data_IF_126561809186
#
_entry.id   IF_126561809186
#
_cell.length_a   1.000
_cell.length_b   1.000
_cell.length_c   1.000
_cell.angle_alpha   90.00
_cell.angle_beta   90.00
_cell.angle_gamma   90.00
#
_symmetry.space_group_name_H-M   'P 1'
#
loop_
_entity.id
_entity.type
_entity.pdbx_description
1 polymer ?
#
# COMPACT_ATOMS: atom_id res chain seq x y z
N UNK A 1 2.12 -21.68 -18.21
CA UNK A 1 1.42 -21.50 -17.25
C UNK A 1 1.24 -20.28 -16.39
N UNK A 2 0.19 -20.11 -15.48
CA UNK A 2 -0.08 -18.87 -14.82
C UNK A 2 0.56 -19.10 -13.31
N UNK A 3 0.59 -17.62 -12.45
CA UNK A 3 1.22 -17.61 -10.79
C UNK A 3 0.29 -16.53 -10.67
N UNK A 4 -0.74 -16.67 -9.37
CA UNK A 4 -1.51 -15.99 -9.30
C UNK A 4 -0.83 -15.34 -7.61
N UNK A 5 -0.54 -14.01 -7.21
CA UNK A 5 -0.20 -13.56 -6.28
C UNK A 5 -0.99 -12.33 -5.71
N UNK A 6 -1.32 -12.26 -4.43
CA UNK A 6 -2.00 -11.04 -3.90
C UNK A 6 -1.08 -9.81 -4.18
N UNK A 7 -2.01 -8.77 -4.34
CA UNK A 7 -1.79 -7.52 -4.36
C UNK A 7 -1.19 -6.62 -3.01
N UNK A 8 -2.06 -7.42 -2.47
CA UNK A 8 -1.56 -6.31 -0.65
C UNK A 8 0.41 -6.71 -0.50
N UNK A 9 0.67 -8.03 -1.32
CA UNK A 9 2.35 -7.79 -0.44
C UNK A 9 2.66 -7.53 -2.40
N UNK A 10 2.72 -6.18 -2.08
CA UNK A 10 2.78 -5.46 -3.87
C UNK A 10 4.40 -5.83 -3.88
N UNK A 11 5.32 -5.84 -3.17
CA UNK A 11 6.58 -5.70 -3.32
C UNK A 11 7.09 -7.26 -4.18
N UNK A 12 6.65 -7.71 -3.26
CA UNK A 12 6.20 -9.29 -3.23
C UNK A 12 6.31 -10.11 -4.55
N UNK A 13 5.04 -8.72 -5.04
CA UNK A 13 4.31 -9.65 -6.40
C UNK A 13 5.22 -9.07 -7.56
N UNK A 14 5.87 -7.56 -7.33
CA UNK A 14 7.33 -7.03 -8.34
C UNK A 14 8.74 -7.87 -8.05
N UNK A 15 8.91 -8.55 -7.27
CA UNK A 15 9.88 -8.91 -7.33
C UNK A 15 9.72 -10.82 -8.15
N UNK A 16 8.79 -11.42 -7.55
CA UNK A 16 8.77 -12.13 -8.46
C UNK A 16 7.91 -12.26 -9.68
N UNK A 17 7.40 -10.67 -10.36
CA UNK A 17 7.17 -10.55 -11.51
C UNK A 17 8.47 -10.32 -12.28
N UNK A 18 9.05 -10.10 -11.67
CA UNK A 18 10.59 -9.81 -12.67
C UNK A 18 11.26 -11.02 -12.54
N UNK A 19 11.68 -11.66 -11.32
CA UNK A 19 12.44 -12.93 -11.31
C UNK A 19 11.76 -14.05 -12.28
N UNK A 20 10.52 -14.31 -12.63
CA UNK A 20 9.82 -15.06 -13.98
C UNK A 20 10.15 -14.22 -14.99
N UNK A 21 10.63 -13.09 -15.43
CA UNK A 21 11.24 -12.31 -16.82
C UNK A 21 12.44 -12.77 -17.01
N UNK A 22 13.26 -12.29 -16.08
CA UNK A 22 14.50 -12.30 -16.06
C UNK A 22 15.21 -13.83 -16.37
N UNK A 23 14.41 -14.48 -15.46
CA UNK A 23 15.12 -16.07 -15.52
C UNK A 23 13.91 -17.25 -16.61
N UNK A 24 13.33 -16.43 -17.53
CA UNK A 24 13.02 -17.04 -18.70
C UNK A 24 11.54 -18.43 -18.23
N UNK A 25 10.86 -17.90 -16.89
CA UNK A 25 10.43 -18.98 -16.78
C UNK A 25 9.09 -19.75 -17.79
N UNK A 26 8.77 -18.80 -18.14
CA UNK A 26 7.66 -19.57 -18.98
C UNK A 26 6.10 -18.85 -18.16
N UNK A 27 6.36 -18.40 -17.17
CA UNK A 27 5.14 -18.23 -16.16
C UNK A 27 4.82 -16.71 -16.03
N UNK A 28 3.44 -16.75 -16.68
CA UNK A 28 2.58 -15.40 -16.54
C UNK A 28 2.40 -15.21 -15.17
N UNK A 29 2.91 -13.92 -14.60
CA UNK A 29 2.33 -13.69 -13.14
C UNK A 29 1.35 -12.80 -12.88
N UNK A 30 0.76 -12.98 -12.35
CA UNK A 30 -0.91 -12.23 -12.15
C UNK A 30 -1.27 -11.58 -11.03
N UNK A 31 -1.23 -10.17 -10.00
CA UNK A 31 -1.78 -9.68 -9.74
C UNK A 31 -2.94 -10.06 -8.62
N UNK A 32 -3.88 -10.22 -7.92
CA UNK A 32 -4.98 -10.48 -7.38
C UNK A 32 -5.42 -9.29 -6.82
N UNK A 33 -5.97 -8.41 -6.70
CA UNK A 33 -6.66 -7.24 -5.95
C UNK A 33 -6.79 -7.31 -4.88
N UNK A 34 -6.44 -6.64 -3.87
CA UNK A 34 -6.53 -6.51 -2.15
C UNK A 34 -8.37 -6.81 -1.85
N UNK A 35 -8.40 -7.77 -0.75
CA UNK A 35 -9.91 -8.24 -0.32
C UNK A 35 -9.94 -7.62 0.83
N UNK A 36 -11.07 -6.53 0.90
CA UNK A 36 -11.07 -5.72 1.87
C UNK A 36 -12.39 -6.07 3.07
N UNK A 37 -12.17 -5.98 3.89
CA UNK A 37 -13.72 -5.47 4.93
C UNK A 37 -14.27 -4.39 4.62
N UNK A 38 -15.49 -4.31 4.32
CA UNK A 38 -16.78 -3.26 4.04
C UNK A 38 -16.51 -1.76 4.56
N UNK A 39 -15.59 -1.64 5.61
CA UNK A 39 -14.70 -0.24 6.26
C UNK A 39 -13.49 -0.01 5.49
N UNK A 40 -13.16 -0.96 4.22
CA UNK A 40 -11.76 -0.89 3.27
C UNK A 40 -10.61 -1.41 3.94
N UNK A 41 -10.58 -1.99 5.83
CA UNK A 41 -9.42 -2.44 6.06
C UNK A 41 -9.08 -4.30 5.49
N UNK A 42 -7.97 -3.69 4.51
CA UNK A 42 -6.72 -5.21 4.04
C UNK A 42 -7.49 -6.25 4.80
N UNK A 43 -8.02 -6.85 3.99
CA UNK A 43 -8.24 -8.42 4.93
C UNK A 43 -6.80 -9.54 4.91
N UNK A 44 -6.77 -9.56 6.25
CA UNK A 44 -5.09 -10.26 6.91
C UNK A 44 -5.61 -11.13 8.16
N UNK A 45 -5.08 -12.29 8.41
CA UNK A 45 -4.67 -13.24 9.79
C UNK A 45 -4.27 -12.27 10.79
N UNK A 46 -3.76 -11.27 10.49
CA UNK A 46 -3.04 -10.24 11.74
C UNK A 46 -4.20 -9.31 12.01
N UNK A 47 -5.22 -9.45 11.52
CA UNK A 47 -6.66 -8.99 11.95
C UNK A 47 -7.39 -9.12 13.22
N UNK A 48 -6.91 -10.62 13.33
CA UNK A 48 -7.44 -11.15 14.76
C UNK A 48 -6.69 -10.53 15.81
N UNK A 49 -5.62 -10.19 15.97
CA UNK A 49 -4.64 -9.46 16.96
C UNK A 49 -4.98 -8.23 17.26
N UNK A 50 -5.81 -7.41 16.90
CA UNK A 50 -6.17 -5.90 16.93
C UNK A 50 -7.51 -6.23 17.92
N UNK A 51 -7.41 -5.77 19.02
CA UNK A 51 -8.10 -4.98 20.09
C UNK A 51 -9.75 -4.51 19.25
N UNK A 52 -10.73 -4.03 19.91
CA UNK A 52 -12.02 -3.35 19.70
C UNK A 52 -11.57 -2.37 18.91
N UNK A 53 -10.90 -1.44 20.12
CA UNK A 53 -10.38 0.14 19.81
C UNK A 53 -9.11 0.05 18.78
N UNK A 54 -8.71 -0.62 18.50
CA UNK A 54 -7.34 -1.01 17.48
C UNK A 54 -7.90 -1.65 16.33
N UNK A 55 -8.97 -1.89 16.20
CA UNK A 55 -9.96 -2.46 14.96
C UNK A 55 -10.69 -1.28 14.42
N UNK A 56 -11.27 -0.76 14.78
CA UNK A 56 -12.01 0.44 14.85
C UNK A 56 -11.26 1.74 14.24
N UNK A 57 -9.79 1.78 14.50
CA UNK A 57 -8.98 2.78 14.31
C UNK A 57 -8.25 2.24 12.72
N UNK A 58 -8.00 1.26 12.39
CA UNK A 58 -7.09 0.55 11.45
C UNK A 58 -7.79 0.52 10.00
N UNK A 59 -8.98 0.55 9.93
CA UNK A 59 -9.45 1.58 8.40
C UNK A 59 -8.76 2.74 7.94
N UNK A 60 -7.77 3.38 9.01
CA UNK A 60 -7.36 4.69 8.69
C UNK A 60 -6.57 4.70 7.94
N UNK A 61 -5.19 3.38 7.48
CA UNK A 61 -4.44 3.56 7.06
C UNK A 61 -5.32 3.62 4.95
N UNK A 62 -6.24 2.95 5.13
CA UNK A 62 -6.79 2.77 3.69
C UNK A 62 -7.83 4.92 3.49
N UNK A 63 -8.12 4.54 4.21
CA UNK A 63 -8.44 6.57 4.00
C UNK A 63 -7.38 7.26 4.04
N UNK A 64 -6.51 7.26 4.64
CA UNK A 64 -5.66 8.35 4.08
C UNK A 64 -4.94 8.13 2.85
N UNK A 65 -4.91 6.64 2.36
CA UNK A 65 -3.97 6.42 0.92
C UNK A 65 -5.16 6.78 0.09
N UNK A 66 -6.29 6.89 -0.03
CA UNK A 66 -7.28 7.45 -0.58
C UNK A 66 -7.43 8.63 -1.19
N UNK A 67 -7.37 9.50 0.04
CA UNK A 67 -6.99 11.00 0.14
C UNK A 67 -5.96 11.32 -0.68
N UNK A 68 -5.21 10.98 0.07
CA UNK A 68 -4.10 11.06 -0.10
C UNK A 68 -3.43 11.07 -2.03
N UNK A 69 -4.07 9.64 -2.16
CA UNK A 69 -4.18 9.24 -3.97
C UNK A 69 -4.96 10.75 -4.72
N UNK A 70 -6.67 10.71 -4.17
CA UNK A 70 -6.91 11.51 -4.45
C UNK A 70 -6.54 13.21 -4.51
N UNK A 71 -6.05 13.58 -3.78
CA UNK A 71 -5.56 14.72 -3.58
C UNK A 71 -4.40 15.11 -4.71
N UNK A 72 -3.16 14.30 -5.21
CA UNK A 72 -2.41 13.83 -6.32
C UNK A 72 -2.97 14.17 -7.26
N UNK A 73 -4.28 13.27 -7.67
CA UNK A 73 -4.71 13.46 -8.86
C UNK A 73 -5.26 14.29 -9.38
N UNK A 74 -5.98 15.32 -8.60
CA UNK A 74 -6.33 16.64 -8.37
C UNK A 74 -4.75 17.92 -8.28
N UNK A 75 -3.48 17.27 -8.50
CA UNK A 75 -2.49 18.37 -8.81
C UNK A 75 -1.67 18.19 -7.23
N UNK A 76 -2.20 18.19 -6.14
CA UNK A 76 -1.45 18.15 -4.97
C UNK A 76 -0.03 18.20 -5.07
N UNK A 77 0.58 19.12 -4.26
CA UNK A 77 2.27 18.83 -4.23
C UNK A 77 2.65 17.73 -3.51
N UNK A 78 2.91 16.48 -4.43
CA UNK A 78 3.64 15.15 -3.81
C UNK A 78 3.93 15.25 -2.36
N UNK A 79 5.37 15.88 -2.35
CA UNK A 79 6.01 15.98 -0.60
C UNK A 79 4.99 16.42 0.36
N UNK A 80 3.88 17.84 0.11
CA UNK A 80 3.07 18.16 1.26
C UNK A 80 1.98 17.16 1.36
N UNK A 81 1.50 16.43 0.27
CA UNK A 81 0.20 15.55 0.44
C UNK A 81 0.92 13.91 1.23
N UNK A 82 2.53 13.67 0.83
CA UNK A 82 2.99 12.24 1.69
C UNK A 82 3.13 13.02 2.98
N UNK A 83 3.60 13.88 3.37
CA UNK A 83 3.77 14.27 4.83
C UNK A 83 2.71 14.32 5.57
N UNK A 84 1.30 15.03 5.13
CA UNK A 84 0.03 15.43 5.71
C UNK A 84 -0.16 14.21 6.26
N UNK A 85 -0.69 13.16 4.87
CA UNK A 85 -0.57 12.08 5.22
C UNK A 85 0.23 10.72 6.50
N UNK A 86 1.37 10.93 6.62
CA UNK A 86 2.48 10.80 7.73
C UNK A 86 2.09 11.21 8.85
N UNK A 87 1.61 12.27 9.17
CA UNK A 87 1.22 12.93 10.00
C UNK A 87 -0.12 12.33 10.52
N UNK A 88 -0.92 12.09 9.67
CA UNK A 88 -2.48 12.00 9.91
C UNK A 88 -2.98 10.52 10.91
N UNK A 89 -1.74 9.33 10.00
CA UNK A 89 -1.53 7.97 11.04
C UNK A 89 -0.80 7.87 12.24
N UNK A 90 0.19 8.89 12.05
CA UNK A 90 0.81 9.27 13.62
C UNK A 90 -0.46 9.64 14.61
N UNK A 91 -0.92 10.94 13.85
CA UNK A 91 -1.86 11.11 15.24
C UNK A 91 -3.43 10.07 15.41
N UNK A 92 -3.23 9.15 14.17
CA UNK A 92 -4.52 7.94 14.96
C UNK A 92 -3.77 7.02 15.61
N UNK A 93 -2.62 7.16 16.09
CA UNK A 93 -2.40 5.77 17.06
C UNK A 93 -1.28 5.27 16.46
N UNK A 94 -0.70 4.94 15.05
CA UNK A 94 0.12 3.99 14.69
C UNK A 94 1.40 4.37 14.48
N UNK A 95 2.43 3.39 14.73
CA UNK A 95 3.79 3.88 15.12
C UNK A 95 3.86 3.54 12.94
N UNK A 96 4.19 4.25 12.08
CA UNK A 96 4.70 4.05 10.69
C UNK A 96 5.84 3.63 10.78
N UNK A 97 6.04 2.54 9.68
CA UNK A 97 7.28 2.31 9.31
C UNK A 97 7.60 3.20 7.89
N UNK A 98 6.79 2.81 7.00
CA UNK A 98 7.00 3.83 5.78
C UNK A 98 5.30 4.00 5.42
N UNK A 99 5.64 5.11 5.06
CA UNK A 99 4.14 5.47 3.75
C UNK A 99 5.09 6.68 2.59
N UNK A 100 4.99 5.67 1.83
CA UNK A 100 6.06 6.29 0.59
C UNK A 100 5.36 5.98 -0.77
N UNK A 101 5.20 6.73 -1.86
CA UNK A 101 4.33 7.45 -2.99
C UNK A 101 5.79 6.22 -4.34
N UNK A 102 5.83 5.42 -4.52
CA UNK A 102 6.89 5.14 -5.85
C UNK A 102 6.45 4.40 -6.82
N UNK A 103 6.89 4.03 -8.07
CA UNK A 103 6.77 3.91 -9.18
C UNK A 103 5.68 2.54 -9.20
N UNK A 104 4.94 2.40 -9.73
CA UNK A 104 4.27 0.74 -10.03
C UNK A 104 4.76 -0.16 -10.20
N UNK A 105 5.15 0.14 -11.16
CA UNK A 105 6.25 -0.90 -11.97
C UNK A 105 7.44 -1.71 -11.28
N UNK A 106 8.16 -0.61 -11.43
CA UNK A 106 9.82 -0.64 -10.99
C UNK A 106 9.89 -0.12 -9.45
N UNK A 107 9.22 0.36 -8.46
CA UNK A 107 9.11 0.55 -6.96
C UNK A 107 10.43 1.52 -6.77
N UNK A 108 10.31 2.08 -8.29
CA UNK A 108 11.37 3.23 -7.93
C UNK A 108 11.50 4.77 -7.17
N UNK A 109 11.39 5.75 -6.21
CA UNK A 109 11.10 6.37 -6.10
C UNK A 109 10.80 7.61 -6.94
N UNK A 110 10.00 8.46 -6.69
CA UNK A 110 8.99 8.94 -7.84
C UNK A 110 8.97 10.86 -7.06
N UNK A 111 9.07 11.76 -7.84
CA UNK A 111 9.30 13.19 -7.43
C UNK A 111 7.65 13.82 -7.85
N UNK A 112 7.49 13.40 -8.95
CA UNK A 112 5.42 13.49 -9.00
C UNK A 112 5.04 12.58 -10.12
N UNK A 113 3.84 12.63 -9.99
CA UNK A 113 2.88 11.91 -10.90
C UNK A 113 3.64 11.39 -12.70
N UNK A 114 3.83 12.53 -12.84
CA UNK A 114 5.00 12.71 -14.52
C UNK A 114 5.61 11.50 -14.82
N UNK A 115 6.51 11.03 -13.62
CA UNK A 115 7.63 10.25 -13.52
C UNK A 115 6.91 8.78 -13.63
N UNK A 116 5.66 8.38 -14.17
CA UNK A 116 4.99 7.22 -14.13
C UNK A 116 3.78 7.03 -14.18
N UNK A 117 3.23 5.79 -13.84
CA UNK A 117 2.50 4.98 -12.99
C UNK A 117 2.80 5.37 -11.46
N UNK A 118 1.92 5.18 -10.83
CA UNK A 118 2.30 5.60 -9.28
C UNK A 118 1.23 4.63 -7.95
N UNK A 119 1.96 3.99 -7.17
CA UNK A 119 1.56 3.10 -6.40
C UNK A 119 2.00 3.52 -4.70
N UNK A 120 1.08 3.34 -3.93
CA UNK A 120 0.68 4.42 -2.91
C UNK A 120 1.29 2.97 -1.63
N UNK A 121 2.04 2.78 -0.64
CA UNK A 121 2.70 1.73 -0.29
C UNK A 121 2.72 2.16 1.37
N UNK A 122 2.15 1.19 2.46
CA UNK A 122 1.93 1.67 3.67
C UNK A 122 2.22 0.59 4.44
N UNK A 123 3.16 0.88 5.95
CA UNK A 123 3.23 -0.22 6.50
C UNK A 123 3.09 0.35 8.08
N UNK A 124 2.54 -0.25 8.72
CA UNK A 124 2.71 0.76 10.24
C UNK A 124 2.47 -0.35 11.33
N UNK A 125 2.70 -0.23 12.73
CA UNK A 125 1.92 -1.09 13.55
C UNK A 125 0.97 0.08 14.64
N UNK A 126 -0.02 -0.88 14.94
CA UNK A 126 -1.06 -0.30 15.65
C UNK A 126 -1.03 -1.24 16.97
N UNK A 127 -0.60 -0.74 18.06
CA UNK A 127 -0.09 -2.02 19.38
C UNK A 127 1.35 -2.67 18.70
N UNK A 128 1.21 -4.24 18.80
CA UNK A 128 1.94 -4.86 18.30
C UNK A 128 1.55 -5.56 17.24
N UNK A 129 0.51 -4.93 16.63
CA UNK A 129 0.28 -5.72 15.54
C UNK A 129 0.53 -4.65 14.25
N UNK A 130 1.62 -5.14 13.08
CA UNK A 130 1.71 -4.54 12.01
C UNK A 130 0.81 -4.55 10.65
N UNK A 131 0.21 -3.87 10.58
CA UNK A 131 -0.55 -3.90 9.37
C UNK A 131 0.12 -2.71 7.97
N UNK A 132 -0.24 -3.53 6.66
CA UNK A 132 -0.12 -3.43 5.50
C UNK A 132 -0.60 -3.00 4.70
N UNK A 133 -0.41 -2.22 3.61
CA UNK A 133 -1.74 -1.79 2.60
C UNK A 133 -1.14 -0.89 1.53
N UNK A 134 -2.23 -1.12 -0.03
CA UNK A 134 -1.47 -0.23 -1.08
C UNK A 134 -2.15 0.26 -1.60
N UNK A 135 -2.04 1.51 -2.84
CA UNK A 135 -3.59 1.25 -3.67
C UNK A 135 -2.59 1.97 -5.13
N UNK A 136 -3.21 2.15 -6.37
CA UNK A 136 -2.43 2.82 -6.74
C UNK A 136 -3.29 4.58 -7.10
N UNK A 137 -2.63 5.16 -7.65
CA UNK A 137 -2.64 6.76 -8.10
C UNK A 137 -3.92 6.66 -9.29
#
# INVERSE_FOLDING_TARGET
DVALFGQKDYQQLKVVTRMAADLDLGVKVIGVPIVRERDGLAMSSRNVYLSTTQRAVAPMLHRVMKEAAKRLRNGGNLETVMADGTKTIGDAGFALDYFEARHAETLAPIRSLKDGPVRLLVAAKIGTTRLIDNIGV
#
